data_IF_795011897667
#
_entry.id   IF_795011897667
#
_cell.length_a   1.000
_cell.length_b   1.000
_cell.length_c   1.000
_cell.angle_alpha   90.00
_cell.angle_beta   90.00
_cell.angle_gamma   90.00
#
_symmetry.space_group_name_H-M   'P 1'
#
loop_
_entity.id
_entity.type
_entity.pdbx_description
1 polymer ?
#
# COMPACT_ATOMS: atom_id res chain seq x y z
N UNK A 1 -21.56 1.85 8.91
CA UNK A 1 -20.15 1.86 8.77
C UNK A 1 -19.14 0.66 8.74
N UNK A 2 -18.63 0.18 7.65
CA UNK A 2 -17.27 -1.01 8.19
C UNK A 2 -16.32 -0.41 8.53
N UNK A 3 -16.53 -0.94 10.28
CA UNK A 3 -15.72 -0.50 11.38
C UNK A 3 -14.22 -1.13 10.72
N UNK A 4 -13.43 0.06 11.21
CA UNK A 4 -11.66 -0.28 11.25
C UNK A 4 -11.60 -1.47 11.77
N UNK A 5 -11.23 -2.99 11.28
CA UNK A 5 -10.70 -3.89 11.83
C UNK A 5 -9.28 -3.58 12.49
N UNK A 6 -9.38 -4.25 13.95
CA UNK A 6 -8.45 -4.18 14.91
C UNK A 6 -7.24 -5.01 14.49
N UNK A 7 -7.83 -6.30 14.13
CA UNK A 7 -7.01 -7.05 13.93
C UNK A 7 -5.72 -6.80 12.71
N UNK A 8 -6.47 -5.91 11.48
CA UNK A 8 -5.72 -5.80 10.51
C UNK A 8 -4.59 -4.71 10.92
N UNK A 9 -4.77 -3.79 12.02
CA UNK A 9 -3.81 -2.89 12.47
C UNK A 9 -2.91 -3.66 13.30
N UNK A 10 -3.22 -4.82 14.17
CA UNK A 10 -2.58 -5.41 14.53
C UNK A 10 -0.93 -6.24 14.20
N UNK A 11 -1.89 -7.19 12.71
CA UNK A 11 -0.77 -7.40 12.11
C UNK A 11 0.17 -6.10 10.98
N UNK A 12 -0.30 -5.12 11.05
CA UNK A 12 0.47 -3.93 10.37
C UNK A 12 1.42 -3.81 11.24
N UNK A 13 1.02 -3.70 12.48
CA UNK A 13 2.24 -3.37 13.65
C UNK A 13 3.30 -4.29 13.93
N UNK A 14 3.03 -5.66 13.93
CA UNK A 14 3.79 -6.84 13.38
C UNK A 14 5.05 -6.52 12.45
N UNK A 15 5.48 -6.08 12.32
CA UNK A 15 6.52 -5.83 11.14
C UNK A 15 6.73 -7.46 10.19
N UNK A 16 6.98 -8.52 11.29
CA UNK A 16 7.45 -9.92 11.53
C UNK A 16 6.26 -10.54 10.74
N UNK A 17 5.36 -10.16 11.01
CA UNK A 17 4.44 -10.98 10.02
C UNK A 17 3.74 -10.11 9.49
N UNK A 18 3.63 -9.11 8.55
CA UNK A 18 2.82 -8.46 8.00
C UNK A 18 1.63 -8.97 7.05
N UNK A 19 0.91 -9.25 7.29
CA UNK A 19 -0.30 -10.30 6.99
C UNK A 19 -0.46 -9.33 5.31
N UNK A 20 0.03 -10.49 4.19
CA UNK A 20 -0.33 -9.70 2.57
C UNK A 20 -1.68 -9.48 2.28
N UNK A 21 -2.66 -10.46 2.70
CA UNK A 21 -4.27 -10.48 2.15
C UNK A 21 -4.44 -9.30 3.19
N UNK A 22 -4.30 -8.61 3.78
CA UNK A 22 -4.92 -7.38 4.86
C UNK A 22 -3.84 -6.08 3.93
N UNK A 23 -2.70 -5.95 3.49
CA UNK A 23 -2.16 -5.08 2.75
C UNK A 23 -3.13 -4.77 1.26
N UNK A 24 -3.32 -5.79 0.27
CA UNK A 24 -3.78 -5.60 -0.81
C UNK A 24 -4.75 -4.79 -1.05
N UNK A 25 -6.28 -5.53 -0.14
CA UNK A 25 -7.45 -4.88 0.22
C UNK A 25 -7.26 -3.08 0.13
N UNK A 26 -6.40 -2.61 1.59
CA UNK A 26 -6.28 -1.27 1.72
C UNK A 26 -5.37 -0.55 0.29
N UNK A 27 -4.33 -0.96 -0.21
CA UNK A 27 -3.55 -0.42 -0.88
C UNK A 27 -4.91 0.13 -2.15
N UNK A 28 -5.60 -1.20 -2.74
CA UNK A 28 -6.92 -1.16 -3.58
C UNK A 28 -8.06 -0.19 -3.72
N UNK A 29 -8.04 -0.08 -2.21
CA UNK A 29 -9.12 0.99 -1.84
C UNK A 29 -8.82 2.37 -2.36
N UNK A 30 -7.08 2.94 -1.60
CA UNK A 30 -6.43 3.96 -1.70
C UNK A 30 -6.53 4.40 -2.98
N UNK A 31 -5.78 3.61 -4.18
CA UNK A 31 -5.95 3.13 -5.58
C UNK A 31 -7.34 3.84 -6.38
N UNK A 32 -8.67 2.85 -5.82
CA UNK A 32 -10.03 3.29 -6.04
C UNK A 32 -10.29 4.43 -5.79
N UNK A 33 -9.71 5.38 -4.80
CA UNK A 33 -10.54 6.30 -4.35
C UNK A 33 -10.05 7.35 -5.19
N UNK A 34 -8.02 7.24 -5.56
CA UNK A 34 -7.81 8.30 -6.08
C UNK A 34 -8.21 8.53 -7.54
N UNK A 35 -8.64 6.86 -8.11
CA UNK A 35 -9.12 7.28 -9.93
C UNK A 35 -10.37 7.42 -10.02
N UNK A 36 -11.19 7.55 -8.37
CA UNK A 36 -12.72 8.22 -8.58
C UNK A 36 -13.90 6.42 -9.45
N UNK A 37 -12.56 5.19 -8.98
CA UNK A 37 -13.39 3.70 -9.60
C UNK A 37 -12.85 4.15 -11.25
N UNK A 38 -11.77 4.93 -11.78
CA UNK A 38 -11.65 4.73 -13.05
C UNK A 38 -11.00 3.46 -13.70
N UNK A 39 -10.69 2.67 -14.49
CA UNK A 39 -9.58 1.88 -14.52
C UNK A 39 -9.93 0.33 -13.67
N UNK A 40 -11.19 0.12 -12.85
CA UNK A 40 -11.98 -0.63 -12.17
C UNK A 40 -13.23 -0.82 -12.92
N UNK A 41 -13.19 -2.56 -12.83
CA UNK A 41 -14.69 -3.37 -13.15
C UNK A 41 -15.11 -4.34 -12.25
N UNK A 42 -16.82 -4.40 -11.78
CA UNK A 42 -16.75 -4.94 -10.51
C UNK A 42 -15.64 -4.96 -9.50
N UNK A 43 -15.10 -3.53 -9.01
CA UNK A 43 -14.34 -3.91 -8.14
C UNK A 43 -12.52 -4.61 -8.30
N UNK A 44 -12.30 -5.03 -9.28
CA UNK A 44 -11.39 -5.31 -9.85
C UNK A 44 -10.54 -4.01 -10.76
N UNK A 45 -9.15 -4.23 -10.44
CA UNK A 45 -8.32 -3.20 -11.18
C UNK A 45 -8.04 -3.86 -12.75
N UNK A 46 -7.70 -3.00 -13.63
CA UNK A 46 -7.01 -3.55 -14.92
C UNK A 46 -5.91 -3.52 -14.43
N UNK A 47 -4.62 -4.16 -15.77
CA UNK A 47 -3.43 -4.42 -15.16
C UNK A 47 -2.42 -3.46 -15.07
N UNK A 48 -2.73 -2.40 -15.62
CA UNK A 48 -1.75 -0.75 -15.18
C UNK A 48 -2.21 -0.35 -13.85
N UNK A 49 -3.25 -0.72 -13.41
CA UNK A 49 -3.90 -0.81 -12.06
C UNK A 49 -3.72 -1.63 -10.92
N UNK A 50 -3.38 -2.73 -11.42
CA UNK A 50 -2.94 -4.02 -10.79
C UNK A 50 -1.39 -3.83 -10.36
N UNK A 51 -0.39 -3.61 -11.26
CA UNK A 51 0.74 -3.10 -11.36
C UNK A 51 1.13 -1.98 -10.16
N UNK A 52 0.42 -1.01 -9.75
CA UNK A 52 0.52 0.02 -9.60
C UNK A 52 0.28 -0.29 -8.00
N UNK A 53 -0.98 -1.03 -7.32
CA UNK A 53 -1.24 -1.60 -6.38
C UNK A 53 -0.52 -3.12 -5.65
N UNK A 54 0.54 -3.70 -6.86
CA UNK A 54 1.48 -4.73 -6.17
C UNK A 54 2.68 -3.66 -5.70
N UNK A 55 3.28 -3.31 -6.38
CA UNK A 55 4.13 -2.30 -6.56
C UNK A 55 4.23 -1.52 -5.04
N UNK A 56 3.17 -1.35 -4.09
CA UNK A 56 2.96 -0.29 -3.31
C UNK A 56 2.92 -1.12 -2.56
N UNK A 57 1.64 -2.60 -2.78
CA UNK A 57 1.90 -3.18 -1.53
C UNK A 57 2.50 -3.54 -0.93
N UNK A 58 3.84 -4.09 -1.72
CA UNK A 58 5.07 -4.51 -1.63
C UNK A 58 5.69 -3.76 -0.66
N UNK A 59 5.69 -2.51 -1.10
CA UNK A 59 6.35 -1.76 0.47
C UNK A 59 5.88 -1.50 1.40
N UNK A 60 4.32 -1.78 1.65
CA UNK A 60 3.90 -1.38 3.16
C UNK A 60 3.87 -2.89 3.44
N UNK A 61 3.54 -4.19 2.67
CA UNK A 61 3.84 -5.56 3.49
C UNK A 61 5.67 -5.37 4.01
N UNK A 62 6.67 -5.08 3.18
CA UNK A 62 8.05 -5.13 3.63
C UNK A 62 8.34 -4.38 4.85
N UNK A 63 7.14 -2.68 5.21
CA UNK A 63 7.28 -2.45 6.53
C UNK A 63 6.00 -1.62 6.67
N UNK A 64 5.19 -2.50 7.43
CA UNK A 64 3.89 -2.10 8.09
C UNK A 64 3.48 -1.16 8.71
N UNK A 65 4.73 -0.87 9.96
CA UNK A 65 4.74 -0.02 11.07
C UNK A 65 4.69 1.59 10.15
N UNK A 66 4.88 1.56 9.31
CA UNK A 66 5.34 2.93 8.24
C UNK A 66 6.07 3.93 9.18
N UNK A 67 7.38 3.38 9.86
CA UNK A 67 8.43 4.34 10.64
C UNK A 67 9.69 3.91 10.14
N UNK A 68 10.76 4.67 10.22
CA UNK A 68 12.16 4.88 10.39
C UNK A 68 12.48 4.01 11.15
N UNK A 69 13.63 2.84 10.97
CA UNK A 69 13.77 2.03 12.52
C UNK A 69 15.14 1.20 12.22
N UNK A 70 16.17 0.93 13.21
CA UNK A 70 16.89 0.87 13.16
C UNK A 70 17.24 -0.60 14.34
N UNK A 71 16.75 -1.71 13.72
CA UNK A 71 16.90 -2.78 14.96
C UNK A 71 18.53 -3.26 14.93
N UNK A 72 19.03 -3.59 16.11
CA UNK A 72 20.40 -4.07 16.20
C UNK A 72 20.37 -5.39 16.94
N UNK A 73 20.62 -6.49 16.67
CA UNK A 73 20.58 -7.82 17.27
C UNK A 73 21.97 -8.35 17.72
N UNK A 74 22.64 -8.30 18.61
CA UNK A 74 24.00 -8.82 18.67
C UNK A 74 25.22 -7.75 17.45
N UNK A 75 25.35 -8.88 16.53
CA UNK A 75 26.21 -8.15 15.64
C UNK A 75 25.77 -7.69 14.11
N UNK A 76 24.01 -8.21 14.08
CA UNK A 76 23.73 -7.55 12.70
C UNK A 76 22.69 -6.48 13.14
N UNK A 77 23.01 -5.56 12.29
CA UNK A 77 22.35 -4.22 12.10
C UNK A 77 21.06 -3.83 10.71
N UNK A 78 20.30 -4.17 11.15
CA UNK A 78 19.03 -4.14 9.93
C UNK A 78 18.19 -2.58 10.14
N UNK A 79 18.01 -1.37 8.85
CA UNK A 79 17.74 -0.53 8.97
C UNK A 79 16.83 -0.52 8.01
N UNK A 80 15.58 0.01 8.11
CA UNK A 80 14.47 0.16 7.53
C UNK A 80 13.92 1.79 7.48
N UNK A 81 15.06 2.46 6.33
CA UNK A 81 14.80 3.75 5.80
C UNK A 81 13.44 4.00 5.03
N UNK A 82 12.67 3.11 4.70
CA UNK A 82 11.77 3.17 3.33
C UNK A 82 10.04 2.59 3.86
N UNK A 83 9.37 3.23 3.43
CA UNK A 83 7.85 2.44 3.68
C UNK A 83 6.69 3.00 2.92
N UNK A 84 5.40 2.89 2.80
CA UNK A 84 4.86 3.34 1.85
C UNK A 84 4.23 4.72 2.57
N UNK A 85 4.57 5.43 2.06
CA UNK A 85 4.57 7.34 2.32
C UNK A 85 3.60 8.38 1.21
N UNK A 86 3.26 7.20 -0.12
CA UNK A 86 2.42 7.87 -0.72
C UNK A 86 2.94 7.01 -1.80
N UNK A 87 2.34 7.54 -3.24
CA UNK A 87 2.75 6.87 -4.34
C UNK A 87 3.38 7.30 -4.56
N UNK A 88 4.74 6.77 -5.24
CA UNK A 88 5.98 7.05 -6.22
C UNK A 88 5.22 7.66 -7.55
N UNK A 89 6.84 8.71 -8.22
CA UNK A 89 6.20 9.02 -9.51
C UNK A 89 6.64 8.55 -10.15
N UNK A 90 6.98 7.15 -10.62
CA UNK A 90 5.97 6.04 -11.37
C UNK A 90 4.86 5.46 -11.25
N UNK A 91 3.66 5.31 -9.93
CA UNK A 91 3.12 4.46 -9.76
C UNK A 91 1.75 5.68 -9.92
N UNK A 92 2.30 7.49 -9.91
CA UNK A 92 1.52 8.61 -10.17
C UNK A 92 1.48 8.72 -11.72
N UNK A 93 2.61 8.35 -12.46
CA UNK A 93 2.49 8.40 -13.62
C UNK A 93 0.86 7.61 -14.64
N UNK A 94 0.86 6.27 -13.59
CA UNK A 94 -0.20 5.75 -14.25
C UNK A 94 -1.21 6.37 -13.61
N UNK A 95 -1.48 6.15 -12.03
CA UNK A 95 -2.70 6.76 -11.56
C UNK A 95 -3.43 7.69 -12.34
N UNK A 96 -2.44 9.10 -12.51
CA UNK A 96 -2.84 9.90 -13.63
C UNK A 96 -3.64 9.90 -14.52
N UNK A 97 -3.32 8.85 -15.24
CA UNK A 97 -4.20 8.22 -16.82
C UNK A 97 -5.61 8.42 -16.26
N UNK A 98 -5.85 7.63 -15.41
CA UNK A 98 -7.39 7.52 -14.73
C UNK A 98 -7.64 8.40 -13.70
N UNK A 99 -7.15 8.96 -13.07
CA UNK A 99 -7.73 10.07 -12.81
C UNK A 99 -8.60 11.57 -12.76
N UNK A 100 -9.60 11.41 -12.65
CA UNK A 100 -10.79 12.47 -13.04
C UNK A 100 -10.04 14.07 -12.31
N UNK A 101 -9.21 15.09 -13.36
CA UNK A 101 -9.09 16.43 -12.69
C UNK A 101 -10.58 16.96 -12.49
N UNK A 102 -10.99 17.99 -11.68
CA UNK A 102 -11.91 18.79 -11.67
C UNK A 102 -12.11 19.88 -12.85
N UNK A 103 -12.62 20.02 -13.68
CA UNK A 103 -12.88 20.72 -14.50
C UNK A 103 -13.33 22.44 -14.55
#
# INVERSE_FOLDING_TARGET
MPGVDPAAVETLVDWRNTDISKVIPIVTVMARAYTRGRGFDNGVPNDELSAVITTAAARLAANGRQTSARDRVDDVETEHRSFFNGWTLAEQVVLNRYRVRAM
#
